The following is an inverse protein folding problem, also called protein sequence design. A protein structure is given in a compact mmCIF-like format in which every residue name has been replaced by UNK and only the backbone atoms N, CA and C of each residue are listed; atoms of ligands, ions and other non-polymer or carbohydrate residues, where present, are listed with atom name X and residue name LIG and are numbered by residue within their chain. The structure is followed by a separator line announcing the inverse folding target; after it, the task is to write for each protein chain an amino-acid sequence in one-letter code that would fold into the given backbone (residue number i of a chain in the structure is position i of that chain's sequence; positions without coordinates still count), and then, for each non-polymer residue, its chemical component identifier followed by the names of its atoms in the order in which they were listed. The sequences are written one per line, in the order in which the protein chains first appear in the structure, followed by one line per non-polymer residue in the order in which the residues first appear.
data_IF_052550634964
#
_entry.id   IF_052550634964
#
_cell.length_a   1.000
_cell.length_b   1.000
_cell.length_c   1.000
_cell.angle_alpha   90.00
_cell.angle_beta   90.00
_cell.angle_gamma   90.00
#
_symmetry.space_group_name_H-M   'P 1'
#
loop_
_entity.id
_entity.type
_entity.pdbx_description
1 polymer ?
#
# COMPACT_ATOMS: atom_id res chain seq x y z
N UNK A 1 49.62 -18.47 -13.25
CA UNK A 1 48.18 -17.82 -12.74
C UNK A 1 46.84 -18.46 -13.28
N UNK A 2 46.21 -18.80 -12.47
CA UNK A 2 44.90 -19.53 -12.65
C UNK A 2 43.81 -18.50 -12.85
N UNK A 3 43.74 -17.79 -14.47
CA UNK A 3 42.77 -17.16 -14.82
C UNK A 3 41.46 -17.83 -14.23
N UNK A 4 41.00 -17.11 -13.16
CA UNK A 4 39.10 -17.45 -12.93
C UNK A 4 38.49 -17.10 -13.69
N UNK A 5 37.84 -18.22 -13.97
CA UNK A 5 36.64 -17.91 -15.38
C UNK A 5 36.02 -17.04 -14.91
N UNK A 6 35.21 -15.96 -15.22
CA UNK A 6 33.99 -15.11 -14.52
C UNK A 6 33.20 -15.90 -14.26
N UNK A 7 32.68 -15.84 -13.03
CA UNK A 7 30.72 -17.21 -13.35
C UNK A 7 29.61 -15.94 -14.07
N UNK A 8 29.59 -16.71 -14.80
CA UNK A 8 28.03 -16.25 -15.24
C UNK A 8 27.27 -15.48 -14.67
N UNK A 9 27.16 -13.89 -14.72
CA UNK A 9 26.22 -13.16 -14.22
C UNK A 9 24.88 -13.34 -14.24
N UNK A 10 24.69 -14.05 -13.33
CA UNK A 10 23.33 -14.96 -13.07
C UNK A 10 22.27 -13.30 -13.39
N UNK A 11 21.48 -13.03 -14.43
CA UNK A 11 20.77 -12.29 -14.74
C UNK A 11 19.69 -11.65 -13.71
N UNK A 12 20.27 -12.19 -12.21
CA UNK A 12 19.01 -11.21 -11.19
C UNK A 12 17.94 -10.61 -11.80
N UNK A 13 17.18 -10.24 -11.94
CA UNK A 13 15.99 -9.53 -12.07
C UNK A 13 16.33 -8.00 -11.52
N UNK A 14 16.18 -6.85 -11.83
CA UNK A 14 16.25 -5.95 -11.06
C UNK A 14 15.12 -5.48 -10.39
N UNK A 15 15.30 -5.58 -8.90
CA UNK A 15 13.79 -5.03 -8.62
C UNK A 15 13.94 -3.93 -9.07
N UNK A 16 12.40 -3.10 -9.15
CA UNK A 16 11.77 -1.70 -9.80
C UNK A 16 12.26 -0.68 -8.56
N UNK A 17 13.08 0.32 -8.83
CA UNK A 17 12.96 1.50 -7.87
C UNK A 17 11.92 1.65 -6.60
N UNK A 18 10.49 1.62 -7.25
CA UNK A 18 8.61 1.72 -6.88
C UNK A 18 8.86 0.94 -6.04
N UNK A 19 9.24 -0.72 -5.97
CA UNK A 19 8.59 -1.46 -4.80
C UNK A 19 9.62 -1.16 -3.28
N UNK A 20 10.90 -0.61 -3.22
CA UNK A 20 11.23 0.21 -2.33
C UNK A 20 10.45 0.93 -1.84
N UNK A 21 10.31 2.39 -2.34
CA UNK A 21 9.31 3.17 -2.04
C UNK A 21 8.15 2.71 -1.41
N UNK A 22 7.05 1.68 -1.75
CA UNK A 22 6.32 1.16 -1.21
C UNK A 22 6.27 0.63 -0.60
N UNK A 23 7.58 -0.57 0.09
CA UNK A 23 8.14 -0.78 1.15
C UNK A 23 8.05 0.31 2.02
N UNK A 24 8.68 1.33 1.95
CA UNK A 24 9.31 2.29 3.00
C UNK A 24 8.12 2.87 3.28
N UNK A 25 6.72 2.91 2.38
CA UNK A 25 5.33 3.46 2.96
C UNK A 25 4.92 2.50 3.67
N UNK A 26 4.97 1.58 3.06
CA UNK A 26 4.11 0.50 4.15
C UNK A 26 5.06 0.34 5.52
N UNK A 27 6.59 0.21 5.53
CA UNK A 27 6.86 0.36 7.26
C UNK A 27 6.83 1.71 7.86
N UNK A 28 6.45 2.65 7.45
CA UNK A 28 6.02 3.74 7.62
C UNK A 28 4.80 3.65 8.48
N UNK A 29 4.13 3.60 7.58
CA UNK A 29 2.33 3.41 7.91
C UNK A 29 2.15 2.34 9.28
N UNK A 30 2.84 0.88 9.08
CA UNK A 30 3.17 0.31 10.24
C UNK A 30 3.29 0.77 11.83
N UNK A 31 4.74 1.19 11.67
CA UNK A 31 5.22 1.68 12.45
C UNK A 31 5.22 3.03 13.42
N UNK A 32 4.56 3.71 12.45
CA UNK A 32 4.32 5.12 13.22
C UNK A 32 2.59 5.60 13.53
N UNK A 33 1.97 4.10 14.36
CA UNK A 33 0.76 4.36 14.12
C UNK A 33 0.55 4.40 16.12
N UNK A 34 0.91 5.96 16.25
CA UNK A 34 1.36 6.53 17.69
C UNK A 34 0.06 7.41 18.43
N UNK A 35 0.56 7.97 19.57
CA UNK A 35 -0.60 8.74 20.30
C UNK A 35 -0.44 10.15 19.91
N UNK A 36 0.82 10.70 19.61
CA UNK A 36 1.06 11.86 18.84
C UNK A 36 1.05 11.41 16.91
N UNK A 37 0.14 11.55 16.70
CA UNK A 37 -0.29 11.24 15.41
C UNK A 37 0.16 12.19 14.30
N UNK A 38 1.46 11.44 13.31
CA UNK A 38 2.00 12.38 12.47
C UNK A 38 1.05 12.73 11.29
N UNK A 39 -0.02 13.79 11.41
CA UNK A 39 -0.85 13.29 10.48
C UNK A 39 -0.32 13.91 8.96
N UNK A 40 0.61 15.11 8.84
CA UNK A 40 0.51 15.37 7.99
C UNK A 40 1.92 14.61 7.08
N UNK A 41 2.03 13.77 7.59
CA UNK A 41 2.92 12.66 7.04
C UNK A 41 2.55 11.45 6.61
N UNK A 42 1.42 10.91 7.05
CA UNK A 42 0.27 10.18 7.09
C UNK A 42 -0.37 10.74 5.50
N UNK A 43 -0.77 12.09 5.21
CA UNK A 43 -1.42 12.39 3.95
C UNK A 43 -0.23 12.14 2.62
N UNK A 44 0.65 12.45 2.83
CA UNK A 44 2.16 12.81 2.16
C UNK A 44 2.45 11.04 1.49
N UNK A 45 2.53 9.98 2.42
CA UNK A 45 2.69 8.52 2.11
C UNK A 45 1.33 8.18 1.97
N UNK A 46 0.17 8.43 1.70
CA UNK A 46 -0.83 7.91 0.90
C UNK A 46 -1.34 8.52 -0.16
N UNK A 47 -0.88 9.77 -0.78
CA UNK A 47 -0.66 10.60 -1.97
C UNK A 47 0.21 9.85 -2.64
N UNK A 48 1.57 9.60 -2.58
CA UNK A 48 3.01 8.67 -2.74
C UNK A 48 1.95 7.80 -3.54
N UNK A 49 1.38 6.69 -2.87
CA UNK A 49 0.66 5.08 -2.95
C UNK A 49 0.04 5.60 -3.98
N UNK A 50 -0.50 6.92 -4.18
CA UNK A 50 -2.26 7.02 -5.14
C UNK A 50 -1.20 7.62 -6.21
N UNK A 51 -0.50 8.08 -6.11
CA UNK A 51 0.65 8.67 -7.74
C UNK A 51 0.99 7.04 -8.28
N UNK A 52 1.37 6.59 -7.20
CA UNK A 52 2.62 5.10 -8.11
C UNK A 52 1.25 4.09 -8.61
N UNK A 53 0.31 3.91 -7.85
CA UNK A 53 -0.72 3.21 -8.73
C UNK A 53 -1.62 3.81 -9.86
N UNK A 54 -1.81 5.46 -9.75
CA UNK A 54 -2.21 5.88 -10.83
C UNK A 54 -1.37 5.48 -12.36
N UNK A 55 -0.30 5.91 -11.66
CA UNK A 55 1.46 5.62 -12.70
C UNK A 55 1.14 4.38 -13.38
N UNK A 56 1.04 3.47 -12.40
CA UNK A 56 0.94 2.11 -12.56
C UNK A 56 -0.06 1.54 -13.46
N UNK A 57 -1.38 2.14 -13.38
CA UNK A 57 -2.57 1.58 -14.00
C UNK A 57 -2.42 2.54 -15.40
N UNK A 58 -1.95 3.74 -15.60
CA UNK A 58 -1.88 4.57 -16.65
C UNK A 58 -1.03 3.50 -17.67
N UNK A 59 0.05 3.37 -17.21
CA UNK A 59 0.97 2.99 -18.12
C UNK A 59 0.58 0.93 -18.08
N UNK A 60 -0.12 0.61 -17.46
CA UNK A 60 -0.63 -0.84 -17.28
C UNK A 60 0.46 -1.80 -17.04
N UNK A 61 1.26 -1.43 -16.23
CA UNK A 61 2.68 -2.07 -15.43
C UNK A 61 2.41 -2.98 -14.27
N UNK A 62 2.12 -4.26 -14.62
CA UNK A 62 2.29 -5.13 -13.57
C UNK A 62 3.46 -5.67 -12.85
N UNK A 63 3.44 -4.84 -11.72
CA UNK A 63 4.15 -5.14 -10.92
C UNK A 63 4.47 -6.05 -9.71
N UNK A 64 5.60 -7.11 -9.65
CA UNK A 64 5.61 -7.68 -8.83
C UNK A 64 5.51 -7.50 -7.60
N UNK A 65 4.87 -7.37 -6.80
CA UNK A 65 4.72 -6.97 -5.48
C UNK A 65 4.12 -7.61 -4.71
N UNK A 66 4.59 -7.60 -3.53
CA UNK A 66 3.99 -8.15 -2.35
C UNK A 66 2.41 -7.44 -1.82
N UNK A 67 1.51 -7.11 -2.69
CA UNK A 67 0.71 -6.20 -2.55
C UNK A 67 -0.65 -6.50 -1.65
N UNK A 68 -0.41 -7.63 -0.63
CA UNK A 68 -0.97 -7.80 0.67
C UNK A 68 -0.25 -7.16 1.91
N UNK A 69 0.89 -6.92 1.44
CA UNK A 69 1.18 -6.30 3.04
C UNK A 69 0.80 -4.49 3.00
N UNK A 70 1.08 -4.40 1.87
CA UNK A 70 0.27 -2.58 1.25
C UNK A 70 -1.31 -3.19 1.69
N UNK A 71 -2.08 -3.74 1.40
CA UNK A 71 -3.30 -3.68 1.70
C UNK A 71 -3.34 -3.74 3.02
N UNK A 72 -3.31 -4.61 3.85
CA UNK A 72 -2.99 -5.02 5.51
C UNK A 72 -2.56 -3.67 6.02
N UNK A 73 -1.13 -2.72 5.93
CA UNK A 73 -1.22 -1.68 6.02
C UNK A 73 -1.96 -0.62 6.28
N UNK A 74 -2.69 -0.75 4.90
CA UNK A 74 -4.13 0.44 4.91
C UNK A 74 -5.23 0.08 5.50
N UNK A 75 -5.58 -1.03 5.91
CA UNK A 75 -6.50 -1.51 6.81
C UNK A 75 -6.66 -1.20 8.24
N UNK A 76 -5.12 -1.41 8.17
CA UNK A 76 -4.51 -1.72 9.56
C UNK A 76 -4.50 0.05 10.14
N UNK A 77 -4.02 1.09 8.91
CA UNK A 77 -4.54 2.58 9.55
C UNK A 77 -5.62 2.89 9.28
N UNK A 78 -6.38 2.27 8.70
CA UNK A 78 -8.13 2.50 8.89
C UNK A 78 -8.92 1.81 10.53
N UNK A 79 -8.85 1.13 10.66
CA UNK A 79 -8.66 0.31 12.08
C UNK A 79 -8.24 1.48 13.25
N UNK A 80 -6.82 1.67 13.01
CA UNK A 80 -6.57 2.73 14.26
C UNK A 80 -6.97 3.95 13.85
N UNK A 81 -7.44 4.77 13.07
CA UNK A 81 -8.18 5.83 12.76
C UNK A 81 -9.63 5.97 13.76
N UNK A 82 -10.45 4.23 13.20
CA UNK A 82 -11.80 3.96 13.87
C UNK A 82 -11.52 3.66 15.35
N UNK A 83 -10.16 3.06 16.05
CA UNK A 83 -9.90 2.88 17.27
C UNK A 83 -9.69 4.22 18.13
N UNK A 84 -9.25 5.16 17.76
CA UNK A 84 -8.79 6.36 18.29
C UNK A 84 -9.66 7.90 17.69
N UNK A 85 -10.44 7.39 17.51
CA UNK A 85 -11.51 8.59 16.86
C UNK A 85 -11.77 9.92 17.28
N UNK A 86 -12.13 9.38 18.76
CA UNK A 86 -12.24 10.57 19.80
C UNK A 86 -11.32 10.98 20.22
N UNK A 87 -10.24 10.95 20.17
CA UNK A 87 -8.95 11.60 20.50
C UNK A 87 -8.08 12.37 19.20
N UNK A 88 -8.56 11.91 17.86
CA UNK A 88 -7.95 12.46 17.12
C UNK A 88 -8.49 12.91 16.53
N UNK A 89 -9.92 13.26 15.80
CA UNK A 89 -10.60 14.17 15.73
C UNK A 89 -10.69 15.74 16.50
N UNK A 90 -10.03 15.57 18.02
CA UNK A 90 -9.71 16.79 18.74
C UNK A 90 -9.00 17.27 17.75
N UNK A 91 -8.14 17.07 17.29
CA UNK A 91 -6.86 17.81 16.60
C UNK A 91 -6.29 17.75 15.40
N UNK A 92 -6.83 16.53 14.16
CA UNK A 92 -7.18 16.35 13.10
C UNK A 92 -8.32 16.17 12.02
N UNK A 93 -8.49 16.41 11.68
CA UNK A 93 -9.52 16.15 10.03
C UNK A 93 -9.02 14.64 9.76
N UNK A 94 -9.41 13.49 10.30
CA UNK A 94 -8.70 12.46 10.05
C UNK A 94 -9.60 11.17 9.08
N UNK A 95 -11.19 12.34 8.52
CA UNK A 95 -12.19 11.43 7.43
C UNK A 95 -11.29 11.93 6.21
N UNK A 96 -10.74 13.09 6.23
CA UNK A 96 -9.91 13.24 4.67
C UNK A 96 -8.71 12.13 4.52
N UNK A 97 -8.12 11.50 5.79
CA UNK A 97 -7.21 10.63 5.53
C UNK A 97 -7.72 9.36 4.86
N UNK A 98 -9.02 8.94 5.76
CA UNK A 98 -9.63 7.87 5.61
C UNK A 98 -10.09 7.93 4.40
N UNK A 99 -10.57 8.88 3.79
CA UNK A 99 -11.63 9.27 1.96
C UNK A 99 -10.38 8.70 1.36
N UNK A 100 -8.84 9.40 1.33
CA UNK A 100 -7.95 8.50 0.52
C UNK A 100 -7.45 7.39 0.72
N UNK A 101 -7.45 6.47 1.57
CA UNK A 101 -7.21 5.20 1.80
C UNK A 101 -8.04 4.47 1.24
N UNK A 102 -9.98 4.85 1.08
CA UNK A 102 -10.95 3.99 0.80
C UNK A 102 -11.16 4.44 -0.87
N UNK A 103 -10.22 5.63 -1.29
CA UNK A 103 -9.98 5.86 -2.67
C UNK A 103 -8.98 4.81 -2.97
N UNK A 104 -8.00 4.26 -2.74
CA UNK A 104 -7.05 4.00 -2.68
C UNK A 104 -7.59 1.91 -3.06
N UNK A 105 -8.87 1.74 -2.10
CA UNK A 105 -9.28 0.22 -2.50
C UNK A 105 -10.07 0.44 -3.31
N UNK A 106 -10.78 1.64 -3.67
CA UNK A 106 -11.49 2.01 -4.75
C UNK A 106 -11.12 1.57 -6.18
N UNK A 107 -9.66 1.76 -6.17
CA UNK A 107 -8.64 1.97 -7.05
C UNK A 107 -8.58 0.55 -7.89
N UNK A 108 -8.23 -0.09 -6.20
CA UNK A 108 -7.61 -1.50 -6.81
C UNK A 108 -8.85 -2.41 -7.14
N UNK A 109 -10.29 -2.51 -6.98
CA UNK A 109 -11.33 -3.37 -7.03
C UNK A 109 -12.25 -2.32 -7.95
N UNK A 110 -11.91 -1.50 -8.98
CA UNK A 110 -12.23 -1.33 -10.32
C UNK A 110 -11.68 -1.20 -11.32
N UNK A 111 -10.05 -1.01 -11.06
CA UNK A 111 -8.78 -1.14 -12.11
C UNK A 111 -7.92 -1.93 -12.11
N UNK A 112 -7.98 -2.86 -10.78
CA UNK A 112 -7.08 -4.11 -10.78
C UNK A 112 -6.38 -5.04 -11.45
N UNK A 113 -7.44 -5.07 -12.40
CA UNK A 113 -7.43 -5.89 -13.33
C UNK A 113 -6.70 -5.74 -14.48
N UNK A 114 -6.01 -4.37 -14.79
CA UNK A 114 -5.19 -3.41 -15.33
C UNK A 114 -3.77 -3.50 -15.11
N UNK A 115 -3.53 -3.73 -13.89
CA UNK A 115 -1.88 -3.45 -12.82
C UNK A 115 -1.48 -4.46 -11.97
N UNK A 116 -2.85 -5.13 -11.50
CA UNK A 116 -2.19 -6.65 -10.21
C UNK A 116 -1.42 -7.47 -11.11
N UNK A 117 -0.89 -8.16 -10.56
CA UNK A 117 -0.03 -9.35 -11.94
C UNK A 117 -0.83 -10.36 -12.15
N UNK A 118 -1.31 -10.62 -11.39
CA UNK A 118 -2.91 -11.95 -11.51
C UNK A 118 -3.91 -12.10 -10.50
N UNK A 119 -4.68 -12.74 -11.53
CA UNK A 119 -6.15 -13.18 -11.05
C UNK A 119 -6.35 -13.36 -9.37
N UNK A 120 -5.44 -14.38 -9.14
CA UNK A 120 -5.12 -14.28 -7.63
C UNK A 120 -4.53 -13.58 -6.66
N UNK A 121 -3.73 -12.42 -6.94
CA UNK A 121 -3.69 -10.96 -6.26
C UNK A 121 -5.00 -10.44 -6.14
N UNK A 122 -6.28 -10.51 -7.01
CA UNK A 122 -7.76 -9.76 -7.00
C UNK A 122 -8.89 -10.94 -6.44
N UNK A 123 -8.28 -12.05 -5.76
CA UNK A 123 -8.83 -12.91 -4.99
C UNK A 123 -8.81 -12.66 -3.63
N UNK A 124 -6.99 -11.83 -3.42
CA UNK A 124 -6.85 -12.12 -2.08
C UNK A 124 -6.98 -10.87 -1.94
N UNK A 125 -7.21 -9.55 -2.61
CA UNK A 125 -7.66 -8.15 -2.02
C UNK A 125 -8.91 -8.35 -1.74
N UNK A 126 -9.98 -9.07 -2.53
CA UNK A 126 -11.70 -9.00 -2.16
C UNK A 126 -11.88 -10.51 -0.91
N UNK A 127 -10.50 -11.00 -0.57
CA UNK A 127 -10.85 -12.22 0.83
C UNK A 127 -10.57 -10.93 1.87
N UNK A 128 -9.35 -9.80 1.84
CA UNK A 128 -8.44 -9.24 2.86
C UNK A 128 -9.99 -8.01 3.26
N UNK A 129 -10.72 -7.83 1.82
CA UNK A 129 -11.78 -6.78 2.31
C UNK A 129 -12.73 -7.77 3.02
N UNK A 130 -13.56 -8.75 2.23
CA UNK A 130 -14.62 -9.43 3.07
C UNK A 130 -14.15 -9.43 4.63
N UNK A 131 -13.32 -10.39 5.03
CA UNK A 131 -12.43 -10.58 6.15
C UNK A 131 -12.36 -9.76 6.96
N UNK A 132 -12.47 -8.11 6.39
CA UNK A 132 -11.82 -6.94 7.27
C UNK A 132 -13.25 -6.15 7.14
N UNK A 133 -14.72 -6.79 6.50
CA UNK A 133 -15.95 -5.60 6.69
C UNK A 133 -16.24 -4.86 7.26
N UNK A 134 -15.79 -5.11 9.18
CA UNK A 134 -16.74 -4.11 10.30
C UNK A 134 -15.77 -3.02 10.10
N UNK A 135 -14.89 -2.52 9.21
CA UNK A 135 -13.71 -1.91 9.37
C UNK A 135 -14.49 -0.64 8.31
N UNK A 136 -14.93 -1.32 6.74
CA UNK A 136 -15.79 -0.41 5.88
C UNK A 136 -16.90 -0.11 6.48
N UNK A 137 -17.85 -0.87 7.33
CA UNK A 137 -19.26 -0.81 7.48
C UNK A 137 -19.50 0.54 8.39
N UNK A 138 -18.55 0.96 8.85
CA UNK A 138 -18.71 2.32 10.17
C UNK A 138 -18.96 3.41 9.17
#
# INVERSE_FOLDING_TARGET
MRHRKKAAEKNVPSRPLVCAVLDLMVEFIVTHMMKDFPMDLYMRCVQVIHKLICYQKKCRIRLHYTWRELWSALINLLKFLLSNETVLLAKHNIFHLALLVVNLFNMFITYGDTFLPTSNSYDELYYEIVRMHQIFDN
#
